data_IF_664743348285
#
_entry.id   IF_664743348285
#
_cell.length_a   1.000
_cell.length_b   1.000
_cell.length_c   1.000
_cell.angle_alpha   90.00
_cell.angle_beta   90.00
_cell.angle_gamma   90.00
#
_symmetry.space_group_name_H-M   'P 1'
#
loop_
_entity.id
_entity.type
_entity.pdbx_description
1 polymer ?
#
# COMPACT_ATOMS: atom_id res chain seq x y z
N UNK A 1 -27.03 21.13 8.10
CA UNK A 1 -25.98 21.85 7.81
C UNK A 1 -25.52 23.11 7.61
N UNK A 2 -25.16 23.75 8.66
CA UNK A 2 -24.79 25.05 8.03
C UNK A 2 -23.49 25.21 6.78
N UNK A 3 -23.84 25.87 5.43
CA UNK A 3 -23.29 25.71 4.14
C UNK A 3 -21.23 25.96 4.63
N UNK A 4 -20.98 26.49 5.72
CA UNK A 4 -19.90 26.96 6.26
C UNK A 4 -18.79 25.70 6.73
N UNK A 5 -19.25 24.89 7.17
CA UNK A 5 -18.75 23.57 7.77
C UNK A 5 -17.77 23.49 7.15
N UNK A 6 -16.46 23.32 7.59
CA UNK A 6 -15.27 22.19 7.10
C UNK A 6 -15.61 20.67 6.75
N UNK A 7 -16.06 20.05 5.73
CA UNK A 7 -15.83 18.63 5.86
C UNK A 7 -14.64 18.53 6.35
N UNK A 8 -14.03 18.27 6.28
CA UNK A 8 -12.97 17.64 7.11
C UNK A 8 -13.15 17.85 8.85
N UNK A 9 -13.23 18.81 9.53
CA UNK A 9 -13.83 18.48 10.53
C UNK A 9 -15.22 18.10 11.28
N UNK A 10 -15.91 17.59 10.40
CA UNK A 10 -17.31 17.22 10.55
C UNK A 10 -16.89 15.57 10.56
N UNK A 11 -16.18 15.06 9.21
CA UNK A 11 -15.77 13.58 9.27
C UNK A 11 -14.52 13.42 10.80
N UNK A 12 -14.12 14.18 10.99
CA UNK A 12 -13.47 13.78 12.06
C UNK A 12 -14.14 13.59 13.27
N UNK A 13 -15.06 14.23 13.77
CA UNK A 13 -16.10 14.66 14.36
C UNK A 13 -16.79 12.89 14.56
N UNK A 14 -17.23 12.64 13.45
CA UNK A 14 -18.57 11.33 13.24
C UNK A 14 -17.54 10.65 13.41
N UNK A 15 -16.20 10.28 12.99
CA UNK A 15 -15.38 8.91 13.24
C UNK A 15 -14.76 8.97 14.72
N UNK A 16 -14.78 10.05 15.40
CA UNK A 16 -14.25 10.04 16.74
C UNK A 16 -15.36 9.74 17.60
N UNK A 17 -16.69 9.60 16.98
CA UNK A 17 -17.58 9.54 17.67
C UNK A 17 -18.06 7.74 17.43
N UNK A 18 -17.78 7.52 16.49
CA UNK A 18 -17.65 6.40 15.65
C UNK A 18 -16.87 5.09 16.46
N UNK A 19 -15.86 5.64 16.72
CA UNK A 19 -14.90 4.96 17.12
C UNK A 19 -14.81 4.63 18.81
N UNK A 20 -15.18 5.71 19.32
CA UNK A 20 -15.24 5.93 20.68
C UNK A 20 -16.26 4.81 20.99
N UNK A 21 -17.72 4.83 19.96
CA UNK A 21 -18.88 3.97 20.23
C UNK A 21 -18.80 2.43 19.96
N UNK A 22 -17.80 2.17 19.35
CA UNK A 22 -17.31 0.96 19.20
C UNK A 22 -16.38 0.54 20.13
N UNK A 23 -15.63 1.05 20.68
CA UNK A 23 -14.71 0.26 21.58
C UNK A 23 -15.18 0.15 22.78
N UNK A 24 -16.65 0.71 23.36
CA UNK A 24 -17.34 -0.09 24.56
C UNK A 24 -17.72 -1.20 24.60
N UNK A 25 -18.20 -2.04 23.42
CA UNK A 25 -18.76 -3.05 23.52
C UNK A 25 -18.75 -4.09 21.90
N UNK A 26 -17.62 -3.34 20.88
CA UNK A 26 -17.87 -3.80 19.64
C UNK A 26 -16.73 -4.32 19.41
N UNK A 27 -15.89 -4.13 18.20
CA UNK A 27 -14.78 -4.76 17.45
C UNK A 27 -13.78 -4.32 18.31
N UNK A 28 -12.76 -4.94 18.61
CA UNK A 28 -11.34 -5.22 19.33
C UNK A 28 -10.44 -3.32 18.70
N UNK A 29 -9.47 -2.70 18.92
CA UNK A 29 -9.04 -1.16 18.98
C UNK A 29 -8.39 -1.65 17.78
N UNK A 30 -8.83 -1.28 16.38
CA UNK A 30 -7.75 -1.72 15.43
C UNK A 30 -8.78 -2.26 14.35
N UNK A 31 -9.65 -3.30 14.67
CA UNK A 31 -10.45 -3.83 14.07
C UNK A 31 -11.49 -2.60 13.16
N UNK A 32 -12.14 -1.57 13.36
CA UNK A 32 -12.73 -0.74 12.89
C UNK A 32 -12.05 0.43 11.86
N UNK A 33 -12.40 0.11 10.55
CA UNK A 33 -11.87 1.00 9.57
C UNK A 33 -13.01 1.59 9.32
N UNK A 34 -12.35 2.89 8.66
CA UNK A 34 -13.91 3.78 8.29
C UNK A 34 -12.86 4.48 6.83
N UNK A 35 -13.77 3.66 5.50
CA UNK A 35 -13.12 4.61 4.42
C UNK A 35 -14.30 6.00 4.42
N UNK A 36 -13.68 7.12 3.47
CA UNK A 36 -14.79 8.10 2.90
C UNK A 36 -14.14 8.22 1.42
N UNK A 37 -15.00 8.24 0.13
CA UNK A 37 -14.84 8.37 -0.69
C UNK A 37 -15.31 10.35 -1.14
N UNK A 38 -14.57 10.02 -2.37
CA UNK A 38 -14.78 11.33 -2.81
C UNK A 38 -16.14 12.34 -2.61
N UNK A 39 -15.79 13.31 -2.62
CA UNK A 39 -17.13 14.22 -1.85
C UNK A 39 -18.03 14.67 -3.53
N UNK A 40 -19.39 14.40 -2.83
CA UNK A 40 -20.30 14.09 -3.81
C UNK A 40 -21.13 15.70 -4.25
N UNK A 41 -20.81 16.04 -5.37
CA UNK A 41 -21.76 17.19 -5.85
C UNK A 41 -23.00 17.25 -6.00
N UNK A 42 -23.27 15.80 -6.65
CA UNK A 42 -24.82 15.49 -6.89
C UNK A 42 -25.32 14.31 -6.88
N UNK A 43 -26.04 13.93 -6.27
CA UNK A 43 -27.39 12.70 -6.12
C UNK A 43 -26.60 11.73 -7.34
N UNK A 44 -26.66 12.08 -8.23
CA UNK A 44 -25.73 10.95 -9.26
C UNK A 44 -24.30 10.43 -8.93
N UNK A 45 -23.28 11.04 -8.06
CA UNK A 45 -22.06 10.99 -7.94
C UNK A 45 -22.39 10.06 -6.49
N UNK A 46 -23.10 10.34 -5.87
CA UNK A 46 -23.46 9.54 -4.55
C UNK A 46 -22.91 7.91 -4.93
N UNK A 47 -23.34 7.39 -5.62
CA UNK A 47 -23.11 5.83 -5.66
C UNK A 47 -21.54 5.53 -5.85
N UNK A 48 -20.79 6.48 -6.62
CA UNK A 48 -19.79 6.25 -7.25
C UNK A 48 -19.01 6.75 -5.61
N UNK A 49 -19.29 7.93 -4.74
CA UNK A 49 -18.47 7.97 -3.97
C UNK A 49 -18.22 6.85 -3.03
N UNK A 50 -20.06 5.93 -2.75
CA UNK A 50 -20.18 5.35 -1.98
C UNK A 50 -19.32 3.86 -2.07
N UNK A 51 -19.03 3.53 -3.47
CA UNK A 51 -18.37 2.45 -4.01
C UNK A 51 -16.86 2.82 -3.96
N UNK A 52 -16.10 4.16 -3.87
CA UNK A 52 -15.17 4.40 -3.45
C UNK A 52 -14.97 4.01 -2.08
N UNK A 53 -15.62 4.40 -0.97
CA UNK A 53 -15.60 4.60 0.34
C UNK A 53 -15.64 2.96 0.86
N UNK A 54 -16.55 2.45 0.27
CA UNK A 54 -16.48 0.57 0.52
C UNK A 54 -15.03 0.40 -0.13
N UNK A 55 -14.23 0.81 -1.47
CA UNK A 55 -13.22 -0.13 -1.34
C UNK A 55 -12.24 0.87 -0.66
N UNK A 56 -12.18 1.92 -0.76
CA UNK A 56 -10.94 2.44 0.45
C UNK A 56 -11.09 1.17 1.63
N UNK A 57 -12.27 1.01 2.56
CA UNK A 57 -12.33 0.49 3.88
C UNK A 57 -11.37 -0.71 3.58
N UNK A 58 -12.01 -1.70 2.14
CA UNK A 58 -11.62 -2.66 2.03
C UNK A 58 -10.00 -3.04 2.04
N UNK A 59 -9.42 -2.03 1.22
CA UNK A 59 -7.86 -2.01 1.05
C UNK A 59 -7.28 -1.70 2.61
N UNK A 60 -7.52 -0.54 3.34
CA UNK A 60 -7.42 -0.59 4.19
C UNK A 60 -7.49 -1.31 5.42
N UNK A 61 -8.26 -2.61 6.03
CA UNK A 61 -8.90 -3.17 6.64
C UNK A 61 -8.00 -4.65 6.58
N UNK A 62 -7.25 -5.06 5.27
CA UNK A 62 -6.59 -5.74 4.74
C UNK A 62 -4.83 -5.25 4.92
N UNK A 63 -4.62 -3.97 5.14
CA UNK A 63 -3.09 -3.45 5.77
C UNK A 63 -2.81 -4.28 6.26
N UNK A 64 -1.46 -4.67 5.90
CA UNK A 64 -0.56 -5.50 6.84
C UNK A 64 0.43 -4.83 7.90
N UNK A 65 0.33 -5.10 8.94
CA UNK A 65 1.01 -4.30 10.25
C UNK A 65 2.29 -3.44 9.44
N UNK A 66 2.89 -2.26 9.50
CA UNK A 66 3.69 -1.66 9.02
C UNK A 66 3.00 -1.22 7.87
N UNK A 67 2.83 -1.48 7.27
CA UNK A 67 2.06 -0.32 5.82
C UNK A 67 1.95 1.22 6.18
N UNK A 68 3.11 2.03 5.17
CA UNK A 68 3.34 3.09 5.53
C UNK A 68 1.87 4.16 5.40
N UNK A 69 1.74 4.49 6.56
CA UNK A 69 0.78 5.76 6.58
C UNK A 69 1.46 6.82 5.74
N UNK A 70 0.69 6.35 4.29
CA UNK A 70 0.28 7.41 3.32
C UNK A 70 0.35 9.00 3.83
N UNK A 71 1.40 9.65 4.07
CA UNK A 71 1.26 10.80 4.50
C UNK A 71 0.99 11.70 3.28
N UNK A 72 -0.11 11.74 3.09
CA UNK A 72 -0.57 13.07 2.16
C UNK A 72 -0.55 14.42 3.19
N UNK A 73 -0.49 14.72 2.51
CA UNK A 73 -0.94 16.72 3.23
C UNK A 73 -1.72 16.96 4.25
N UNK A 74 -3.10 15.73 3.76
CA UNK A 74 -3.96 15.93 3.98
C UNK A 74 -4.28 14.69 5.31
N UNK A 75 -3.41 13.94 5.57
CA UNK A 75 -3.36 12.60 6.32
C UNK A 75 -4.18 12.78 7.42
N UNK A 76 -5.78 12.38 7.76
CA UNK A 76 -6.12 12.45 8.61
C UNK A 76 -5.34 12.46 10.41
N UNK A 77 -5.82 12.83 10.72
CA UNK A 77 -5.45 12.81 12.47
C UNK A 77 -5.11 11.29 13.29
N UNK A 78 -4.04 10.98 13.58
CA UNK A 78 -3.81 9.42 14.34
C UNK A 78 -4.77 9.46 14.97
N UNK A 79 -5.76 8.19 15.55
CA UNK A 79 -6.62 8.02 16.40
C UNK A 79 -5.37 8.21 18.18
N UNK A 80 -6.03 8.76 19.05
CA UNK A 80 -5.15 8.38 19.82
C UNK A 80 -4.55 6.98 20.78
N UNK A 81 -3.35 7.19 20.80
CA UNK A 81 -2.67 6.23 20.96
C UNK A 81 -2.50 4.93 20.01
N UNK A 82 -3.00 4.57 18.96
CA UNK A 82 -3.18 3.87 17.97
C UNK A 82 -2.05 4.30 16.84
N UNK A 83 -1.51 5.18 16.39
CA UNK A 83 -0.65 5.78 15.31
C UNK A 83 -1.65 5.10 13.91
N UNK A 84 -3.03 4.88 14.38
CA UNK A 84 -3.56 5.10 12.63
C UNK A 84 -4.97 5.77 12.62
N UNK A 85 -4.97 6.20 11.38
CA UNK A 85 -5.79 7.40 11.26
C UNK A 85 -7.36 6.86 11.26
N UNK A 86 -8.13 7.86 11.74
CA UNK A 86 -9.84 7.77 12.24
C UNK A 86 -10.22 7.44 11.23
N UNK A 87 -9.89 7.53 9.88
CA UNK A 87 -10.52 7.53 8.56
C UNK A 87 -9.54 7.43 7.29
N UNK A 88 -9.91 6.60 6.62
CA UNK A 88 -9.24 6.66 5.04
C UNK A 88 -9.70 6.91 3.94
N UNK A 89 -9.07 8.15 2.75
CA UNK A 89 -9.07 8.39 1.92
C UNK A 89 -8.37 7.74 0.72
N UNK A 90 -9.05 7.58 -0.46
CA UNK A 90 -7.98 6.93 -1.52
C UNK A 90 -6.86 7.58 -1.69
N UNK A 91 -6.65 8.70 -1.65
CA UNK A 91 -5.10 9.55 -1.74
C UNK A 91 -4.58 8.61 -0.36
N UNK A 92 -4.60 8.40 0.58
CA UNK A 92 -4.13 7.79 1.98
C UNK A 92 -3.11 6.33 1.65
N UNK A 93 -4.44 5.92 0.48
CA UNK A 93 -3.86 4.39 0.44
C UNK A 93 -2.81 4.55 -0.76
N UNK A 94 -2.03 5.54 -1.21
CA UNK A 94 -1.50 5.71 -2.41
C UNK A 94 -1.69 5.00 -3.70
N UNK A 95 -0.20 4.59 -3.68
CA UNK A 95 0.54 3.68 -5.19
C UNK A 95 -0.32 2.15 -4.44
N UNK A 96 0.25 1.67 -3.13
CA UNK A 96 -0.40 0.56 -2.70
C UNK A 96 -1.74 -0.06 -2.71
N UNK A 97 -2.42 0.85 -2.30
CA UNK A 97 -4.44 0.94 -2.40
C UNK A 97 -4.80 0.66 -3.89
N UNK A 98 -4.11 1.65 -5.08
CA UNK A 98 -4.41 1.32 -6.06
C UNK A 98 -4.21 0.00 -6.87
N UNK A 99 -2.93 -0.55 -6.14
CA UNK A 99 -2.35 -1.72 -7.30
C UNK A 99 -3.24 -2.95 -5.89
N UNK A 100 -3.70 -2.67 -5.12
CA UNK A 100 -4.33 -3.56 -4.05
C UNK A 100 -5.76 -3.64 -4.91
N UNK A 101 -6.31 -2.82 -5.53
CA UNK A 101 -7.95 -2.32 -6.16
C UNK A 101 -7.32 -2.99 -7.59
N UNK A 102 -6.38 -3.12 -7.91
CA UNK A 102 -6.07 -3.85 -9.68
C UNK A 102 -5.64 -4.94 -9.03
N UNK A 103 -5.45 -5.87 -7.93
CA UNK A 103 -4.94 -7.18 -8.09
C UNK A 103 -5.44 -8.18 -8.51
N UNK A 104 -6.67 -8.33 -8.76
CA UNK A 104 -7.48 -9.36 -9.72
C UNK A 104 -7.39 -8.59 -11.28
N UNK A 105 -6.77 -7.82 -11.59
CA UNK A 105 -6.63 -7.26 -13.44
C UNK A 105 -5.88 -8.08 -13.99
N UNK A 106 -6.19 -8.87 -14.90
CA UNK A 106 -4.88 -9.67 -15.68
C UNK A 106 -4.25 -9.12 -16.10
N UNK A 107 -4.10 -7.88 -16.74
CA UNK A 107 -2.95 -6.40 -17.22
C UNK A 107 -2.07 -6.26 -15.96
N UNK A 108 -2.34 -6.26 -14.60
CA UNK A 108 -1.68 -6.24 -13.78
C UNK A 108 -0.86 -7.36 -13.98
N UNK A 109 -1.43 -8.78 -13.83
CA UNK A 109 -1.02 -9.92 -13.75
C UNK A 109 -0.04 -10.08 -14.45
N UNK A 110 0.07 -10.05 -15.81
CA UNK A 110 0.85 -9.70 -17.27
C UNK A 110 1.64 -8.92 -16.88
N UNK A 111 1.61 -7.84 -16.35
CA UNK A 111 2.83 -6.97 -15.93
C UNK A 111 3.75 -7.58 -15.22
N UNK A 112 3.05 -8.00 -13.74
CA UNK A 112 3.99 -8.95 -13.05
C UNK A 112 4.97 -10.13 -13.20
N UNK A 113 3.85 -10.57 -14.52
CA UNK A 113 4.80 -11.91 -14.94
C UNK A 113 5.68 -11.57 -15.37
N UNK A 114 5.71 -10.49 -16.24
CA UNK A 114 6.70 -9.88 -17.21
C UNK A 114 7.86 -9.24 -16.94
N UNK A 115 8.03 -8.29 -15.60
CA UNK A 115 8.53 -8.29 -15.01
C UNK A 115 9.54 -8.96 -13.63
N UNK A 116 8.32 -9.01 -13.17
CA UNK A 116 9.27 -10.44 -12.03
C UNK A 116 9.48 -12.11 -12.72
N UNK A 117 8.76 -12.87 -13.02
CA UNK A 117 8.37 -13.90 -13.49
C UNK A 117 9.72 -14.81 -13.23
N UNK A 118 10.61 -14.37 -14.02
CA UNK A 118 11.99 -15.27 -14.24
C UNK A 118 12.54 -15.25 -12.61
N UNK A 119 12.03 -14.25 -12.20
CA UNK A 119 12.48 -14.48 -10.85
C UNK A 119 12.03 -14.71 -9.46
N UNK A 120 10.46 -15.18 -9.99
CA UNK A 120 9.41 -15.51 -9.52
C UNK A 120 10.06 -17.27 -8.68
N UNK A 121 10.10 -18.08 -10.72
CA UNK A 121 10.64 -18.73 -10.67
C UNK A 121 11.78 -19.48 -10.08
N UNK A 122 12.78 -18.03 -9.64
CA UNK A 122 13.87 -19.18 -8.64
C UNK A 122 13.86 -19.61 -7.57
N UNK A 123 14.72 -20.75 -7.47
CA UNK A 123 14.96 -21.54 -5.71
C UNK A 123 14.75 -20.58 -4.57
N UNK A 124 15.39 -19.57 -4.77
CA UNK A 124 16.28 -18.81 -4.18
C UNK A 124 15.46 -17.73 -3.78
N UNK A 125 14.44 -17.94 -2.90
CA UNK A 125 13.31 -16.65 -2.56
C UNK A 125 13.99 -15.77 -1.94
N UNK A 126 15.06 -16.07 -0.96
CA UNK A 126 16.00 -14.45 -0.58
C UNK A 126 16.45 -13.59 -1.51
N UNK A 127 16.27 -13.67 -3.20
CA UNK A 127 16.41 -12.92 -4.17
C UNK A 127 15.57 -11.39 -4.38
N UNK A 128 14.19 -11.91 -3.99
CA UNK A 128 13.13 -10.97 -3.67
C UNK A 128 12.85 -10.37 -2.82
N UNK A 129 13.51 -10.67 -1.58
CA UNK A 129 14.27 -9.63 -0.18
C UNK A 129 15.00 -8.96 -0.68
N UNK A 130 16.22 -9.30 -1.23
CA UNK A 130 17.18 -8.16 -1.64
C UNK A 130 17.06 -7.23 -2.42
N UNK A 131 16.01 -7.36 -3.63
CA UNK A 131 15.11 -6.70 -4.69
C UNK A 131 14.52 -5.46 -4.08
N UNK A 132 13.61 -6.07 -2.85
CA UNK A 132 12.99 -5.18 -2.28
C UNK A 132 13.18 -4.22 -1.50
N UNK A 133 14.76 -4.30 -0.59
CA UNK A 133 15.25 -3.83 0.12
C UNK A 133 15.92 -2.94 -0.37
N UNK A 134 16.78 -3.50 -1.75
CA UNK A 134 16.90 -2.12 -2.47
C UNK A 134 16.45 -1.34 -3.71
N UNK A 135 14.99 -1.43 -3.51
CA UNK A 135 14.33 -0.81 -4.63
C UNK A 135 13.10 0.29 -3.22
N UNK A 136 13.17 -0.37 -1.84
CA UNK A 136 13.06 0.47 -0.66
C UNK A 136 14.20 1.89 0.16
N UNK A 137 15.29 1.07 -0.83
CA UNK A 137 16.40 1.92 0.01
C UNK A 137 16.68 3.70 -1.65
N UNK A 138 15.63 3.18 -2.59
CA UNK A 138 15.75 4.29 -3.57
C UNK A 138 16.98 3.79 -4.87
N UNK A 139 17.22 2.95 -4.30
CA UNK A 139 18.70 2.74 -5.18
C UNK A 139 20.34 2.32 -4.48
N UNK A 140 19.97 3.10 -3.65
CA UNK A 140 20.93 3.02 -2.21
C UNK A 140 21.39 1.48 -2.10
N UNK A 141 22.40 1.49 -2.61
CA UNK A 141 23.23 -0.41 -2.20
C UNK A 141 23.71 -0.33 -0.69
N UNK A 142 24.33 0.76 -0.19
CA UNK A 142 25.19 0.52 0.68
C UNK A 142 23.63 0.21 1.95
N UNK A 143 22.96 1.33 2.00
CA UNK A 143 21.84 1.23 3.00
C UNK A 143 20.70 0.22 2.95
N UNK A 144 20.74 -0.27 1.57
CA UNK A 144 19.84 -1.85 1.28
C UNK A 144 20.27 -2.59 1.99
N UNK A 145 21.93 -2.82 1.41
CA UNK A 145 22.86 -4.03 2.41
C UNK A 145 22.78 -4.14 4.21
N UNK A 146 22.22 -2.65 4.63
CA UNK A 146 22.02 -3.29 6.05
C UNK A 146 20.61 -3.22 6.51
N UNK A 147 19.79 -2.81 5.55
CA UNK A 147 18.21 -3.54 5.91
C UNK A 147 17.97 -4.44 5.24
N UNK A 148 18.78 -5.24 4.77
CA UNK A 148 18.63 -6.29 3.99
C UNK A 148 19.65 -7.51 5.20
N UNK A 149 20.52 -7.10 5.79
CA UNK A 149 21.08 -7.58 6.94
C UNK A 149 21.99 -8.43 6.73
N UNK A 150 22.86 -8.07 5.76
CA UNK A 150 24.35 -8.70 4.53
C UNK A 150 25.36 -8.03 4.35
N UNK A 151 26.09 -8.85 4.30
CA UNK A 151 27.42 -8.36 4.12
C UNK A 151 27.60 -7.26 2.49
N UNK A 152 28.43 -6.47 2.58
CA UNK A 152 28.19 -5.72 1.25
C UNK A 152 28.45 -6.31 0.10
N UNK A 153 29.64 -7.34 0.36
CA UNK A 153 29.95 -8.21 -1.12
C UNK A 153 28.70 -9.25 -1.69
N UNK A 154 28.29 -9.75 -0.16
CA UNK A 154 27.24 -10.34 -0.57
C UNK A 154 25.87 -9.98 -1.31
N UNK A 155 25.98 -8.71 -1.05
CA UNK A 155 24.30 -7.91 -1.26
C UNK A 155 25.02 -7.63 -3.05
N UNK A 156 25.99 -7.69 -3.28
CA UNK A 156 26.39 -7.00 -4.53
C UNK A 156 26.41 -8.13 -5.30
N UNK A 157 27.08 -9.12 -4.76
CA UNK A 157 26.85 -10.61 -5.81
C UNK A 157 25.39 -11.04 -6.20
N UNK A 158 24.17 -11.11 -5.05
CA UNK A 158 22.93 -11.09 -5.27
C UNK A 158 22.59 -9.99 -6.39
N UNK A 159 22.65 -9.12 -6.02
CA UNK A 159 21.71 -7.67 -7.19
C UNK A 159 22.34 -7.83 -8.51
N UNK A 160 23.66 -8.00 -8.63
CA UNK A 160 24.48 -8.82 -10.13
C UNK A 160 24.22 -10.20 -10.34
N UNK A 161 23.49 -10.66 -9.47
CA UNK A 161 22.19 -12.29 -10.16
C UNK A 161 21.04 -11.84 -10.43
N UNK A 162 20.98 -11.11 -9.99
CA UNK A 162 19.26 -10.52 -10.07
C UNK A 162 19.04 -9.88 -11.75
N UNK A 163 20.28 -9.20 -11.62
CA UNK A 163 20.20 -8.27 -13.20
C UNK A 163 20.36 -9.54 -13.85
N UNK A 164 20.87 -10.28 -13.76
CA UNK A 164 21.61 -11.61 -15.04
C UNK A 164 20.06 -11.85 -15.16
N UNK A 165 19.07 -12.29 -14.39
CA UNK A 165 18.14 -13.11 -14.13
C UNK A 165 17.01 -12.68 -14.82
N UNK A 166 16.97 -11.18 -14.89
CA UNK A 166 15.68 -10.33 -14.92
C UNK A 166 16.16 -9.97 -16.44
N UNK A 167 17.19 -9.65 -16.71
CA UNK A 167 17.86 -9.22 -18.11
C UNK A 167 17.60 -7.81 -18.05
N UNK A 168 17.91 -6.74 -17.38
CA UNK A 168 17.99 -5.74 -16.62
C UNK A 168 18.38 -4.55 -15.79
N UNK A 169 18.63 -3.63 -16.17
CA UNK A 169 19.88 -2.54 -15.10
C UNK A 169 19.22 -2.00 -14.21
N UNK A 170 19.53 -2.30 -13.04
CA UNK A 170 19.28 -1.66 -11.31
C UNK A 170 19.30 -0.70 -11.43
N UNK A 171 20.62 -0.21 -12.12
CA UNK A 171 20.83 1.14 -12.00
C UNK A 171 19.83 2.17 -13.05
N UNK A 172 18.97 1.82 -14.19
CA UNK A 172 18.26 2.63 -14.32
C UNK A 172 16.82 2.63 -13.46
N UNK A 173 16.48 4.33 -13.75
CA UNK A 173 15.52 4.92 -12.72
C UNK A 173 13.81 3.75 -13.25
N UNK A 174 13.76 3.71 -14.82
CA UNK A 174 12.66 3.35 -15.33
C UNK A 174 12.73 1.56 -14.28
N UNK A 175 13.98 0.89 -14.56
CA UNK A 175 13.94 -0.44 -13.97
C UNK A 175 13.30 -0.61 -12.94
N UNK A 176 13.21 0.62 -12.21
CA UNK A 176 13.61 0.28 -10.63
C UNK A 176 11.58 0.46 -10.53
N UNK A 177 11.62 1.66 -11.48
CA UNK A 177 10.24 1.59 -10.98
C UNK A 177 9.24 0.59 -11.70
N UNK A 178 9.66 0.04 -12.70
CA UNK A 178 8.45 -0.82 -12.92
C UNK A 178 9.07 -2.03 -11.82
N UNK A 179 10.01 -2.28 -11.62
CA UNK A 179 10.67 -3.49 -10.79
C UNK A 179 9.36 -2.86 -9.58
N UNK A 180 9.54 -1.85 -8.84
CA UNK A 180 8.69 -1.80 -7.71
C UNK A 180 7.03 -1.79 -7.71
N UNK A 181 7.44 -1.02 -9.02
CA UNK A 181 5.33 -1.30 -8.87
C UNK A 181 5.07 -2.68 -9.20
N UNK A 182 5.50 -3.39 -9.54
CA UNK A 182 5.38 -5.31 -10.25
C UNK A 182 5.46 -6.03 -8.19
N UNK A 183 6.68 -5.63 -7.65
CA UNK A 183 6.81 -6.15 -6.66
C UNK A 183 5.47 -5.56 -5.47
N UNK A 184 5.31 -4.23 -5.74
CA UNK A 184 3.68 -3.94 -4.86
C UNK A 184 2.91 -4.69 -5.01
N UNK A 185 2.69 -4.86 -6.50
CA UNK A 185 1.19 -5.68 -7.06
C UNK A 185 1.08 -7.08 -6.35
N UNK A 186 2.50 -7.50 -7.04
CA UNK A 186 2.76 -9.02 -6.49
C UNK A 186 2.52 -9.30 -4.59
N UNK A 187 2.84 -7.97 -3.94
CA UNK A 187 2.41 -8.45 -2.89
C UNK A 187 1.10 -8.46 -2.20
N UNK A 188 0.30 -7.03 -3.56
CA UNK A 188 -1.00 -6.84 -3.26
C UNK A 188 -1.95 -8.22 -3.86
N UNK A 189 -1.30 -9.19 -4.52
CA UNK A 189 -1.82 -10.07 -4.63
C UNK A 189 -2.06 -11.13 -4.06
N UNK A 190 -0.80 -11.52 -3.04
CA UNK A 190 -0.54 -12.10 -1.96
C UNK A 190 -1.44 -12.07 -1.26
N UNK A 191 -1.76 -11.06 -0.41
CA UNK A 191 -2.49 -10.80 0.55
C UNK A 191 -4.43 -10.62 0.47
N UNK A 192 -4.57 -11.32 -0.86
CA UNK A 192 -5.64 -11.67 -0.24
C UNK A 192 -6.08 -13.07 -0.41
N UNK A 193 -7.58 -12.74 0.38
CA UNK A 193 -7.83 -13.87 0.75
C UNK A 193 -8.30 -15.24 0.15
N UNK A 194 -7.70 -16.25 -0.24
CA UNK A 194 -8.20 -17.12 -1.10
C UNK A 194 -9.52 -17.08 -0.72
N UNK A 195 -10.23 -16.91 -2.45
CA UNK A 195 -11.55 -17.37 -2.26
C UNK A 195 -12.36 -18.77 -2.67
#
# INVERSE_FOLDING_TARGET
>A
LSPHADPDRVLHGLAARITERAGGSGPRPGELVIGVGAVAGSIRDVRRSFLEASQVADVAAERPDGWPAAGGPDGGPAAAGSGRPLFYRLADLGLRGLLHLLRDDPRVQTFVERELGPLLAEPDTSLLDVLAAYLAAGGNKAEAAKRAHLARPTFYERLRRIERILGTDLDSAESRTSLHVALLAQEAARLAPAR
#
